data_IF_283590261101
#
_entry.id   IF_283590261101
#
_cell.length_a   1.000
_cell.length_b   1.000
_cell.length_c   1.000
_cell.angle_alpha   90.00
_cell.angle_beta   90.00
_cell.angle_gamma   90.00
#
_symmetry.space_group_name_H-M   'P 1'
#
loop_
_entity.id
_entity.type
_entity.pdbx_description
1 polymer ?
#
# COMPACT_ATOMS: atom_id res chain seq x y z
N UNK A 1 -19.92 3.15 1.12
CA UNK A 1 -20.11 2.71 2.37
C UNK A 1 -19.05 1.43 2.37
N UNK A 2 -19.17 0.77 4.08
CA UNK A 2 -17.57 0.15 4.16
C UNK A 2 -17.26 -0.59 2.87
N UNK A 3 -15.77 -0.79 2.63
CA UNK A 3 -15.74 -2.14 1.88
C UNK A 3 -16.19 -3.49 1.90
N UNK A 4 -16.47 -3.61 0.73
CA UNK A 4 -16.91 -5.40 0.88
C UNK A 4 -16.37 -5.93 0.45
N UNK A 5 -15.74 -6.78 1.22
CA UNK A 5 -14.93 -7.73 1.11
C UNK A 5 -16.01 -9.01 0.56
N UNK A 6 -15.37 -9.82 -0.49
CA UNK A 6 -15.73 -10.61 -1.62
C UNK A 6 -15.13 -12.36 -1.31
N UNK A 7 -15.46 -12.98 -0.33
CA UNK A 7 -14.88 -14.52 -0.79
C UNK A 7 -15.85 -15.43 -1.31
N UNK A 8 -14.86 -16.09 -1.89
CA UNK A 8 -16.00 -17.60 -2.59
C UNK A 8 -15.70 -18.85 -1.57
N UNK A 9 -15.50 -18.43 -0.56
CA UNK A 9 -15.20 -19.86 0.89
C UNK A 9 -15.81 -19.00 2.02
N UNK A 10 -16.82 -19.61 2.58
CA UNK A 10 -17.34 -19.09 3.88
C UNK A 10 -17.00 -19.64 5.23
N UNK A 11 -16.24 -21.17 5.12
CA UNK A 11 -16.21 -21.90 5.82
C UNK A 11 -15.13 -21.28 7.14
N UNK A 12 -16.08 -21.35 8.66
CA UNK A 12 -15.57 -20.78 9.42
C UNK A 12 -14.10 -21.34 9.81
N UNK A 13 -12.72 -20.13 10.46
CA UNK A 13 -11.82 -20.56 10.59
C UNK A 13 -11.75 -21.40 12.56
N UNK A 14 -11.16 -22.44 11.88
CA UNK A 14 -10.61 -23.22 13.11
C UNK A 14 -9.83 -22.89 13.92
N UNK A 15 -10.18 -22.74 15.07
CA UNK A 15 -9.21 -22.24 16.17
C UNK A 15 -8.28 -23.64 17.02
N UNK A 16 -6.92 -23.25 16.78
CA UNK A 16 -6.25 -24.31 17.13
C UNK A 16 -5.18 -24.07 18.10
N UNK A 17 -4.58 -24.90 19.03
CA UNK A 17 -4.07 -25.31 19.99
C UNK A 17 -2.80 -24.70 19.46
N UNK A 18 -1.88 -23.67 19.82
CA UNK A 18 -0.70 -22.85 18.94
C UNK A 18 0.54 -23.38 19.85
N UNK A 19 1.30 -23.78 19.72
CA UNK A 19 2.61 -24.36 20.70
C UNK A 19 3.47 -23.02 20.61
N UNK A 20 4.02 -23.04 21.59
CA UNK A 20 5.47 -21.68 21.40
C UNK A 20 6.06 -22.27 20.25
N UNK A 21 6.81 -23.25 19.74
CA UNK A 21 7.64 -23.49 18.76
C UNK A 21 7.25 -22.96 18.00
N UNK A 22 5.64 -23.71 16.85
CA UNK A 22 5.01 -23.38 15.94
C UNK A 22 4.87 -21.60 15.82
N UNK A 23 4.55 -20.70 16.95
CA UNK A 23 4.37 -19.06 16.87
C UNK A 23 5.86 -18.48 16.82
N UNK A 24 6.68 -18.78 17.48
CA UNK A 24 7.88 -18.42 16.95
C UNK A 24 8.58 -18.39 15.43
N UNK A 25 8.30 -19.64 14.95
CA UNK A 25 8.54 -19.95 13.52
C UNK A 25 7.89 -18.77 12.99
N UNK A 26 6.29 -18.84 12.79
CA UNK A 26 5.28 -18.05 11.91
C UNK A 26 5.86 -16.55 12.29
N UNK A 27 6.15 -15.63 13.40
CA UNK A 27 6.43 -14.67 13.54
C UNK A 27 7.73 -14.58 12.88
N UNK A 28 8.78 -15.23 12.96
CA UNK A 28 9.98 -14.59 12.45
C UNK A 28 9.51 -15.18 10.90
N UNK A 29 8.93 -16.14 10.17
CA UNK A 29 8.79 -15.93 8.76
C UNK A 29 8.16 -14.77 8.43
N UNK A 30 7.14 -14.31 9.19
CA UNK A 30 6.45 -13.05 8.61
C UNK A 30 7.53 -12.24 9.01
N UNK A 31 8.57 -11.91 9.98
CA UNK A 31 9.58 -11.09 10.13
C UNK A 31 10.58 -10.95 8.87
N UNK A 32 10.71 -12.21 8.09
CA UNK A 32 11.42 -12.26 7.49
C UNK A 32 10.97 -11.88 6.28
N UNK A 33 9.38 -12.05 5.65
CA UNK A 33 8.69 -11.75 4.53
C UNK A 33 8.79 -10.26 4.59
N UNK A 34 8.44 -9.88 5.90
CA UNK A 34 8.53 -8.18 5.39
C UNK A 34 10.04 -7.20 5.12
N UNK A 35 11.02 -8.00 5.90
CA UNK A 35 12.64 -7.91 5.76
C UNK A 35 12.65 -7.96 3.69
N UNK A 36 12.47 -9.43 3.39
CA UNK A 36 12.57 -9.11 1.57
C UNK A 36 11.45 -8.47 1.03
N UNK A 37 10.26 -8.33 1.38
CA UNK A 37 9.64 -6.70 0.92
C UNK A 37 10.49 -5.30 0.44
N UNK A 38 11.01 -5.22 1.73
CA UNK A 38 12.02 -3.89 2.06
C UNK A 38 13.20 -3.95 0.69
N UNK A 39 13.73 -4.98 0.94
CA UNK A 39 14.75 -5.99 0.18
C UNK A 39 14.84 -5.59 -1.75
N UNK A 40 13.29 -6.12 -1.38
CA UNK A 40 12.74 -5.79 -3.28
C UNK A 40 12.62 -4.86 -3.43
N UNK A 41 11.63 -3.85 -3.15
CA UNK A 41 11.56 -2.19 -3.22
C UNK A 41 12.89 -1.75 -3.74
N UNK A 42 13.80 -1.81 -2.11
CA UNK A 42 15.31 -1.09 -2.43
C UNK A 42 16.14 -1.16 -3.43
N UNK A 43 15.88 -2.28 -3.87
CA UNK A 43 16.52 -2.71 -5.31
C UNK A 43 16.19 -2.36 -6.46
N UNK A 44 14.99 -2.64 -6.38
CA UNK A 44 14.20 -1.99 -7.57
C UNK A 44 13.99 -0.69 -8.10
N UNK A 45 13.85 -0.04 -6.74
CA UNK A 45 14.02 1.27 -7.23
C UNK A 45 14.50 2.15 -7.89
N UNK A 46 14.57 3.28 -8.48
CA UNK A 46 15.30 4.08 -9.49
C UNK A 46 15.58 5.35 -8.52
N UNK A 47 14.56 6.31 -7.18
CA UNK A 47 14.32 7.18 -6.96
C UNK A 47 15.29 7.10 -5.90
N UNK A 48 16.10 8.71 -5.40
CA UNK A 48 17.10 8.45 -4.60
C UNK A 48 15.88 8.59 -2.54
N UNK A 49 14.50 8.96 -2.54
CA UNK A 49 13.86 8.67 -1.62
C UNK A 49 14.21 7.31 -1.59
N UNK A 50 13.45 5.85 -1.94
CA UNK A 50 13.39 4.84 -1.77
C UNK A 50 14.91 4.13 -2.14
N UNK A 51 15.60 4.36 -2.65
CA UNK A 51 17.13 4.06 -3.36
C UNK A 51 17.97 4.13 -2.35
N UNK A 52 18.03 5.33 -1.71
CA UNK A 52 19.35 6.33 -1.14
C UNK A 52 19.11 6.21 0.79
N UNK A 53 17.46 6.79 0.65
CA UNK A 53 17.35 7.26 1.97
C UNK A 53 16.33 5.90 2.94
N UNK A 54 15.97 5.26 1.94
CA UNK A 54 14.82 4.08 2.52
C UNK A 54 13.39 4.63 3.11
N UNK A 55 13.41 5.18 1.92
CA UNK A 55 11.74 6.16 2.66
C UNK A 55 10.34 4.88 2.08
N UNK A 56 10.75 3.76 2.35
CA UNK A 56 9.50 2.79 2.19
C UNK A 56 9.38 2.22 3.31
N UNK A 57 7.84 2.01 3.87
CA UNK A 57 7.56 1.21 4.48
C UNK A 57 6.28 0.03 4.49
N UNK A 58 7.02 -1.66 4.74
CA UNK A 58 6.18 -2.76 4.49
C UNK A 58 5.76 -2.76 5.42
N UNK A 59 4.64 -3.55 5.25
CA UNK A 59 3.56 -4.06 6.71
C UNK A 59 3.11 -5.43 6.10
N UNK A 60 2.68 -6.13 6.96
CA UNK A 60 1.68 -7.66 6.85
C UNK A 60 0.70 -7.21 8.55
N UNK A 61 -0.57 -7.13 8.15
CA UNK A 61 -1.30 -7.04 9.17
C UNK A 61 -2.25 -8.12 9.38
N UNK A 62 -3.30 -7.92 10.06
CA UNK A 62 -4.09 -9.36 10.39
C UNK A 62 -5.31 -8.74 10.01
N UNK A 63 -6.60 -9.97 10.09
CA UNK A 63 -7.80 -9.67 9.51
C UNK A 63 -8.60 -8.34 9.91
N UNK A 64 -8.50 -7.83 11.25
CA UNK A 64 -8.67 -6.45 11.22
C UNK A 64 -8.10 -5.08 10.79
N UNK A 65 -6.90 -5.82 10.47
CA UNK A 65 -6.27 -4.74 9.70
C UNK A 65 -5.16 -4.07 10.89
N UNK A 66 -4.74 -5.01 11.91
CA UNK A 66 -4.29 -4.47 13.11
C UNK A 66 -2.64 -4.85 12.11
N UNK A 67 -1.81 -3.91 12.12
CA UNK A 67 -0.01 -4.24 12.04
C UNK A 67 0.20 -5.50 12.72
N UNK A 68 0.99 -6.91 12.11
CA UNK A 68 1.55 -8.12 13.01
C UNK A 68 3.20 -7.89 12.82
N UNK A 69 3.57 -7.15 11.48
CA UNK A 69 5.14 -6.52 11.65
C UNK A 69 4.85 -5.69 10.66
N UNK A 70 5.72 -4.80 10.63
CA UNK A 70 5.66 -3.30 9.94
C UNK A 70 6.80 -1.95 10.85
N UNK A 71 7.05 -0.83 10.70
CA UNK A 71 7.90 -0.06 11.13
C UNK A 71 6.88 0.81 11.21
N UNK A 72 5.70 1.48 10.40
CA UNK A 72 4.95 2.33 10.87
C UNK A 72 3.72 1.42 11.30
N UNK A 73 2.72 1.92 12.11
CA UNK A 73 1.36 1.76 12.20
C UNK A 73 0.05 1.59 10.98
N UNK A 74 -0.99 0.91 11.42
CA UNK A 74 -1.69 0.63 10.26
C UNK A 74 -2.51 1.71 10.00
N UNK A 75 -2.83 1.51 8.45
CA UNK A 75 -3.72 2.21 7.63
C UNK A 75 -4.99 1.87 7.23
N UNK A 76 -4.95 0.22 7.35
CA UNK A 76 -5.89 -0.62 6.57
C UNK A 76 -7.19 0.19 7.39
N UNK A 77 -7.51 0.14 8.29
CA UNK A 77 -8.95 0.63 9.12
C UNK A 77 -9.38 1.52 8.35
N UNK A 78 -8.68 3.07 8.50
CA UNK A 78 -8.86 4.09 7.54
C UNK A 78 -9.18 3.79 5.71
N UNK A 79 -8.41 3.22 5.04
CA UNK A 79 -8.58 3.05 4.30
C UNK A 79 -10.24 2.30 4.05
N UNK A 80 -10.20 0.61 4.86
CA UNK A 80 -11.73 0.31 4.70
C UNK A 80 -12.59 1.44 4.55
N UNK A 81 -12.61 2.40 5.85
CA UNK A 81 -13.89 3.45 5.68
C UNK A 81 -13.84 4.69 4.45
N UNK A 82 -12.73 4.55 3.91
CA UNK A 82 -12.75 5.49 2.54
C UNK A 82 -13.47 5.00 1.34
N UNK A 83 -12.86 3.67 1.04
CA UNK A 83 -12.80 2.95 -0.22
C UNK A 83 -14.30 2.43 -0.28
N UNK A 84 -15.01 2.88 -1.39
CA UNK A 84 -16.53 2.33 -1.57
C UNK A 84 -16.58 1.30 -2.67
N UNK A 85 -16.42 0.04 -2.42
CA UNK A 85 -16.45 -0.72 -3.84
C UNK A 85 -16.66 -2.19 -2.80
N UNK A 86 -15.74 -3.53 -3.85
CA UNK A 86 -15.37 -4.64 -3.59
C UNK A 86 -14.00 -4.67 -3.34
N UNK A 87 -13.72 -5.67 -2.26
CA UNK A 87 -12.27 -6.24 -2.49
C UNK A 87 -12.82 -7.82 -2.68
N UNK A 88 -11.99 -8.19 -3.74
CA UNK A 88 -11.64 -9.67 -4.50
C UNK A 88 -10.21 -10.39 -4.09
N UNK A 89 -9.73 -11.15 -4.23
CA UNK A 89 -8.63 -12.00 -4.90
C UNK A 89 -7.83 -11.36 -5.53
N UNK A 90 -6.94 -11.18 -5.81
CA UNK A 90 -5.94 -10.82 -7.12
C UNK A 90 -6.15 -9.41 -7.14
N UNK A 91 -6.78 -8.39 -6.02
CA UNK A 91 -7.13 -6.92 -6.45
C UNK A 91 -5.77 -6.41 -5.65
N UNK A 92 -5.31 -5.24 -6.04
CA UNK A 92 -4.68 -4.45 -5.31
C UNK A 92 -4.88 -2.87 -5.21
N UNK A 93 -4.38 -2.02 -4.24
CA UNK A 93 -5.44 -1.01 -4.07
C UNK A 93 -4.00 0.17 -4.27
N UNK A 94 -4.14 1.18 -4.61
CA UNK A 94 -3.32 2.23 -4.71
C UNK A 94 -3.98 3.81 -4.06
N UNK A 95 -3.31 4.64 -3.22
CA UNK A 95 -3.79 5.58 -3.06
C UNK A 95 -2.39 6.82 -2.40
N UNK A 96 -3.14 7.81 -2.33
CA UNK A 96 -1.37 8.93 -2.01
C UNK A 96 -2.44 9.73 -1.50
N UNK A 97 -3.98 9.73 -0.92
CA UNK A 97 -4.48 10.90 -0.45
C UNK A 97 -4.44 11.25 0.61
N UNK A 98 -3.98 11.93 1.36
CA UNK A 98 -3.93 12.29 2.50
C UNK A 98 -4.94 12.58 3.38
N UNK A 99 -6.40 13.09 2.89
CA UNK A 99 -7.50 12.76 3.31
C UNK A 99 -8.21 11.85 3.49
N UNK A 100 -8.18 10.67 2.79
CA UNK A 100 -9.17 9.58 2.71
C UNK A 100 -8.20 8.81 3.67
N UNK A 101 -6.73 8.13 4.35
CA UNK A 101 -6.57 7.37 5.13
C UNK A 101 -7.02 7.80 6.90
N UNK A 102 -7.62 8.41 7.49
CA UNK A 102 -7.32 8.91 8.64
C UNK A 102 -6.35 9.83 8.64
N UNK A 103 -5.56 10.38 8.00
CA UNK A 103 -4.14 11.06 7.93
C UNK A 103 -3.29 10.45 7.83
N UNK A 104 -3.26 8.82 7.95
CA UNK A 104 -1.85 7.67 7.84
C UNK A 104 -1.17 7.92 6.96
N UNK A 105 -1.54 8.51 5.57
CA UNK A 105 -0.70 9.02 4.12
C UNK A 105 -0.34 10.07 4.90
N UNK A 106 0.47 10.64 4.84
CA UNK A 106 1.17 12.13 5.34
C UNK A 106 1.13 13.41 4.21
N UNK A 107 1.58 13.01 3.24
CA UNK A 107 1.40 14.22 1.94
C UNK A 107 1.78 13.49 0.96
N UNK A 108 1.08 13.86 -0.63
CA UNK A 108 0.87 13.14 -1.60
C UNK A 108 2.05 12.41 -2.37
N UNK A 109 3.13 12.42 -1.98
CA UNK A 109 4.53 11.83 -2.58
C UNK A 109 4.36 10.33 -1.95
N UNK A 110 3.52 10.18 -0.63
CA UNK A 110 3.72 8.64 -0.28
C UNK A 110 2.59 7.80 -0.84
N UNK A 111 3.23 7.04 -1.98
CA UNK A 111 2.25 6.57 -2.61
C UNK A 111 1.81 4.71 -1.16
N UNK A 112 0.90 4.42 -0.68
CA UNK A 112 0.18 3.33 -0.47
C UNK A 112 -0.28 2.71 -1.32
N UNK A 113 0.30 1.38 -1.50
CA UNK A 113 -0.62 0.04 -2.00
C UNK A 113 -0.57 -1.15 -1.08
N UNK A 114 -1.79 -1.29 -0.80
CA UNK A 114 -2.77 -2.37 -0.32
C UNK A 114 -3.08 -3.66 -0.83
N UNK A 115 -2.50 -4.89 -0.55
CA UNK A 115 -2.88 -5.99 -1.09
C UNK A 115 -4.04 -7.07 0.06
N UNK A 116 -4.50 -6.85 -0.30
CA UNK A 116 -5.47 -8.14 0.19
C UNK A 116 -5.01 -9.72 0.21
N UNK A 117 -4.48 -10.64 1.49
CA UNK A 117 -3.76 -12.21 0.74
C UNK A 117 -5.57 -12.86 0.91
N UNK A 118 -5.17 -13.56 0.01
CA UNK A 118 -6.43 -14.91 0.16
C UNK A 118 -5.58 -15.93 -0.20
N UNK A 119 -6.18 -16.51 0.09
CA UNK A 119 -5.86 -18.49 0.47
C UNK A 119 -7.02 -19.44 0.36
N UNK A 120 -7.23 -20.25 -0.98
CA UNK A 120 -8.84 -20.93 -0.78
C UNK A 120 -10.04 -20.18 -1.01
N UNK A 121 -9.99 -19.41 -1.42
CA UNK A 121 -11.35 -18.00 -1.52
C UNK A 121 -11.24 -17.25 -0.08
N UNK A 122 -10.14 -17.37 0.72
CA UNK A 122 -10.29 -16.72 2.14
C UNK A 122 -9.40 -14.92 2.24
N UNK A 123 -10.48 -14.29 2.52
CA UNK A 123 -9.01 -13.19 2.73
C UNK A 123 -8.57 -13.98 4.50
N UNK A 124 -7.04 -13.62 4.29
CA UNK A 124 -6.37 -14.47 5.80
C UNK A 124 -5.52 -13.14 6.15
N UNK A 125 -4.72 -12.52 5.69
CA UNK A 125 -4.23 -11.19 5.71
C UNK A 125 -4.43 -10.33 4.98
N UNK A 126 -3.33 -8.99 5.53
CA UNK A 126 -3.33 -7.82 4.26
C UNK A 126 -1.50 -7.63 4.69
N UNK A 127 -1.08 -7.30 2.92
CA UNK A 127 0.08 -6.90 2.67
C UNK A 127 0.17 -5.29 2.47
N UNK A 128 0.84 -4.43 2.84
CA UNK A 128 0.86 -3.01 1.89
C UNK A 128 2.56 -2.68 2.25
N UNK A 129 2.72 -1.46 1.14
CA UNK A 129 3.64 -0.82 0.87
C UNK A 129 3.72 0.44 0.71
N UNK A 130 4.20 1.55 1.77
CA UNK A 130 4.54 2.68 1.27
C UNK A 130 5.73 2.77 0.32
N UNK A 131 5.77 3.50 -0.68
CA UNK A 131 6.46 4.17 -1.39
C UNK A 131 6.85 5.65 -1.24
N UNK A 132 7.95 6.44 -0.72
CA UNK A 132 8.09 7.94 -1.51
C UNK A 132 8.42 8.28 -2.42
N UNK A 133 7.19 9.15 -3.22
CA UNK A 133 7.97 9.36 -5.32
C UNK A 133 8.66 10.18 -4.83
N UNK A 134 9.44 10.84 -5.73
CA UNK A 134 10.46 11.75 -5.72
C UNK A 134 9.62 12.86 -6.15
N UNK A 135 8.41 12.95 -7.11
CA UNK A 135 7.83 14.24 -7.69
C UNK A 135 6.54 13.31 -7.87
N UNK A 136 5.76 13.90 -7.82
CA UNK A 136 3.98 13.87 -7.59
C UNK A 136 3.55 15.12 -8.58
N UNK A 137 4.05 15.86 -9.62
CA UNK A 137 3.26 16.65 -10.33
C UNK A 137 2.96 17.94 -9.64
N UNK A 138 3.49 18.48 -8.24
CA UNK A 138 3.02 19.57 -7.50
C UNK A 138 3.77 20.77 -8.53
N UNK A 139 3.51 22.07 -7.95
CA UNK A 139 4.00 23.21 -8.17
C UNK A 139 5.79 23.38 -8.11
N UNK A 140 6.12 22.90 -7.62
CA UNK A 140 7.76 22.89 -7.66
C UNK A 140 8.17 21.72 -8.37
N UNK A 141 9.31 21.13 -9.10
CA UNK A 141 10.02 20.02 -8.59
C UNK A 141 10.01 19.55 -7.34
N UNK A 142 9.80 18.27 -7.08
CA UNK A 142 10.09 17.22 -5.20
C UNK A 142 9.09 16.70 -5.27
N UNK A 143 9.08 16.74 -3.66
CA UNK A 143 7.89 16.21 -2.56
C UNK A 143 7.12 17.28 -1.77
N UNK A 144 7.51 18.63 -2.07
CA UNK A 144 7.47 19.32 -0.85
C UNK A 144 7.46 20.89 -1.30
N UNK A 145 6.29 21.38 -1.74
CA UNK A 145 6.18 22.78 -2.20
C UNK A 145 5.85 23.51 -0.76
N UNK A 146 7.42 24.25 -0.47
CA UNK A 146 7.14 24.92 1.28
C UNK A 146 5.87 26.69 0.99
N UNK A 147 5.31 26.89 0.10
CA UNK A 147 4.61 27.88 -0.15
C UNK A 147 2.85 27.57 -0.77
N UNK A 148 2.70 25.99 -0.87
CA UNK A 148 1.28 25.76 -1.35
C UNK A 148 0.50 26.31 -0.12
N UNK A 149 -0.41 26.68 -0.44
CA UNK A 149 -1.64 26.88 0.43
C UNK A 149 -2.83 26.11 0.17
N UNK A 150 -3.00 25.32 -0.97
CA UNK A 150 -4.14 24.25 -1.19
C UNK A 150 -3.44 22.73 -1.43
N UNK A 151 -4.26 21.99 -1.54
CA UNK A 151 -3.63 20.34 -1.61
C UNK A 151 -3.60 20.48 -3.38
N UNK A 152 -4.27 21.18 -3.95
CA UNK A 152 -4.26 20.99 -5.57
C UNK A 152 -2.65 21.63 -6.19
N UNK A 153 -1.58 22.44 -5.41
CA UNK A 153 -0.47 22.97 -5.44
C UNK A 153 0.54 21.34 -5.22
N UNK A 154 -0.07 20.95 -4.84
CA UNK A 154 1.04 19.92 -4.27
C UNK A 154 1.15 18.65 -5.26
N UNK A 155 0.64 18.51 -6.36
CA UNK A 155 0.47 17.33 -7.17
C UNK A 155 -0.92 16.56 -7.37
N UNK A 156 -0.69 15.37 -7.87
CA UNK A 156 -1.80 14.69 -8.68
C UNK A 156 -1.96 13.83 -7.05
N UNK A 157 -3.41 13.82 -6.87
CA UNK A 157 -3.98 13.06 -5.63
C UNK A 157 -5.26 12.17 -6.53
N UNK A 158 -4.20 11.00 -5.52
CA UNK A 158 -5.37 9.66 -6.09
C UNK A 158 -6.09 8.93 -5.12
N UNK A 159 -7.28 8.99 -5.02
CA UNK A 159 -8.63 8.42 -4.04
C UNK A 159 -8.15 6.32 -3.86
N UNK A 160 -8.35 5.78 -3.38
CA UNK A 160 -8.59 4.41 -3.33
C UNK A 160 -8.89 3.98 -4.63
N UNK A 161 -8.28 3.38 -5.20
CA UNK A 161 -8.44 2.83 -6.38
C UNK A 161 -8.07 1.44 -6.19
N UNK A 162 -8.66 0.53 -7.26
CA UNK A 162 -8.13 -0.55 -7.45
C UNK A 162 -7.01 -0.33 -8.69
N UNK A 163 -5.66 -0.93 -8.52
CA UNK A 163 -4.75 -0.39 -9.50
C UNK A 163 -4.19 -1.82 -10.15
N UNK A 164 -4.56 -3.22 -9.47
CA UNK A 164 -4.76 -4.69 -10.19
C UNK A 164 -6.10 -5.05 -9.31
N UNK A 165 -7.01 -5.43 -11.08
CA UNK A 165 -8.03 -6.48 -10.81
C UNK A 165 -7.64 -7.75 -11.08
N UNK A 166 -8.00 -9.13 -10.72
CA UNK A 166 -7.34 -10.21 -10.93
C UNK A 166 -6.56 -10.56 -11.42
N UNK A 167 -5.43 -9.93 -10.48
CA UNK A 167 -3.89 -9.85 -10.99
C UNK A 167 -3.53 -8.95 -12.12
N UNK A 168 -4.42 -8.73 -12.63
CA UNK A 168 -3.90 -7.61 -13.79
C UNK A 168 -3.71 -6.05 -13.60
N UNK A 169 -2.53 -5.80 -14.19
CA UNK A 169 -2.12 -4.10 -13.71
C UNK A 169 -3.58 -3.24 -14.76
N UNK A 170 -4.04 -2.52 -14.00
CA UNK A 170 -4.77 -1.48 -14.77
C UNK A 170 -4.19 -0.24 -15.55
N UNK A 171 -3.16 -0.53 -16.43
CA UNK A 171 -2.35 -0.09 -16.96
C UNK A 171 -2.48 1.81 -17.26
N UNK A 172 -3.76 2.04 -17.86
CA UNK A 172 -4.38 3.14 -17.86
C UNK A 172 -4.81 3.91 -17.06
N UNK A 173 -4.31 3.74 -15.79
CA UNK A 173 -4.24 4.35 -14.41
C UNK A 173 -3.25 4.92 -14.50
N UNK A 174 -2.24 3.72 -14.27
CA UNK A 174 -1.02 3.45 -13.71
C UNK A 174 -0.05 5.08 -15.11
N UNK A 175 -0.64 4.97 -16.18
CA UNK A 175 -0.19 5.49 -17.21
C UNK A 175 -0.50 7.13 -16.90
N UNK A 176 -2.22 7.33 -16.93
CA UNK A 176 -2.88 8.60 -16.50
C UNK A 176 -2.03 8.77 -14.97
N UNK A 177 -1.45 8.79 -14.14
CA UNK A 177 -1.04 9.02 -12.74
C UNK A 177 0.30 9.94 -13.17
N UNK A 178 1.18 8.63 -14.05
CA UNK A 178 2.40 9.18 -14.48
C UNK A 178 2.67 10.34 -14.99
N UNK A 179 1.60 10.60 -16.09
CA UNK A 179 1.69 11.57 -16.89
C UNK A 179 2.04 12.70 -16.53
N UNK A 180 1.23 12.88 -14.80
CA UNK A 180 1.24 14.38 -14.31
C UNK A 180 2.96 14.36 -13.53
N UNK A 181 3.58 13.40 -13.67
CA UNK A 181 4.52 13.25 -12.88
C UNK A 181 5.98 14.26 -13.61
N UNK A 182 7.17 14.72 -13.01
CA UNK A 182 8.18 15.16 -14.06
C UNK A 182 9.16 13.74 -13.72
N UNK A 183 9.40 13.01 -13.22
CA UNK A 183 10.05 11.68 -13.46
C UNK A 183 9.37 10.55 -13.32
N UNK A 184 8.58 10.27 -14.50
CA UNK A 184 8.08 9.37 -14.77
C UNK A 184 8.22 7.59 -14.71
N UNK A 185 9.42 7.92 -15.47
CA UNK A 185 10.26 6.06 -15.26
C UNK A 185 10.68 5.99 -13.86
N UNK A 186 11.14 7.22 -12.73
CA UNK A 186 11.31 6.95 -11.87
C UNK A 186 10.01 6.36 -10.78
N UNK A 187 9.40 6.64 -11.11
CA UNK A 187 8.14 6.27 -10.36
C UNK A 187 7.34 5.65 -10.58
N UNK A 188 7.28 5.22 -12.23
CA UNK A 188 7.28 3.56 -12.46
C UNK A 188 7.86 2.05 -12.14
N UNK A 189 9.53 2.37 -11.99
CA UNK A 189 10.29 1.55 -11.21
C UNK A 189 10.06 1.57 -9.70
N UNK A 190 9.32 2.67 -9.10
CA UNK A 190 9.37 2.43 -7.39
C UNK A 190 7.99 1.86 -7.56
N UNK A 191 6.82 1.86 -8.42
CA UNK A 191 5.91 1.24 -8.52
C UNK A 191 5.89 0.06 -8.27
#
# INVERSE_FOLDING_TARGET
MPTKIIQTNNKPFKRVKLDPITLDVIENSMFSARWEMDAVLFRTAMSPGIREQGDEFPMIANLDGKMVVGQFGSFIYGFMEAYDGTMEEGDMFLTNDPYSCNGAISHVNDWLLLRPIYKDGRLISYAAMFGHMTDVGGKVPGSLPTDASQIFEEGIRVPPIKIYKDDVLQEEILELILNNCRLPHWNRSDF
#
